data_IF_679686832050
#
_entry.id   IF_679686832050
#
_cell.length_a   1.000
_cell.length_b   1.000
_cell.length_c   1.000
_cell.angle_alpha   90.00
_cell.angle_beta   90.00
_cell.angle_gamma   90.00
#
_symmetry.space_group_name_H-M   'P 1'
#
loop_
_entity.id
_entity.type
_entity.pdbx_description
1 polymer ?
#
# COMPACT_ATOMS: atom_id res chain seq x y z
N UNK A 1 0.65 3.56 15.92
CA UNK A 1 -0.25 3.85 17.13
C UNK A 1 -0.37 2.26 17.81
N UNK A 2 -1.02 1.36 17.32
CA UNK A 2 -1.32 -0.03 18.36
C UNK A 2 -0.19 -0.45 19.25
N UNK A 3 1.10 0.10 18.51
CA UNK A 3 2.77 -0.44 19.51
C UNK A 3 2.51 0.93 20.64
N UNK A 4 2.53 1.88 20.12
CA UNK A 4 2.48 3.28 20.80
C UNK A 4 1.62 2.73 22.19
N UNK A 5 0.10 2.38 21.75
CA UNK A 5 -1.04 2.51 22.97
C UNK A 5 -0.59 1.42 24.03
N UNK A 6 0.28 0.54 23.11
CA UNK A 6 0.60 -0.58 24.15
C UNK A 6 1.94 -0.74 24.95
N UNK A 7 2.25 0.20 24.63
CA UNK A 7 3.68 0.39 24.88
C UNK A 7 4.78 -0.23 24.79
N UNK A 8 4.64 -0.98 23.21
CA UNK A 8 5.18 -1.53 22.88
C UNK A 8 6.42 -1.00 21.91
N UNK A 9 7.07 -1.40 20.58
CA UNK A 9 8.05 -1.36 19.62
C UNK A 9 7.46 -2.10 18.60
N UNK A 10 7.24 -1.21 17.59
CA UNK A 10 6.46 -1.62 16.23
C UNK A 10 7.05 -3.33 16.04
N UNK A 11 8.43 -3.72 16.36
CA UNK A 11 8.54 -5.03 15.74
C UNK A 11 8.48 -6.00 16.94
N UNK A 12 8.32 -5.32 18.03
CA UNK A 12 7.30 -6.63 19.23
C UNK A 12 5.89 -6.61 19.06
N UNK A 13 5.05 -6.07 18.75
CA UNK A 13 3.98 -5.85 18.33
C UNK A 13 3.48 -7.00 17.23
N UNK A 14 4.48 -6.33 16.31
CA UNK A 14 4.42 -7.42 14.63
C UNK A 14 4.47 -9.23 15.10
N UNK A 15 5.72 -9.46 16.17
CA UNK A 15 6.34 -10.73 16.46
C UNK A 15 4.74 -11.10 17.41
N UNK A 16 4.33 -10.32 18.26
CA UNK A 16 3.16 -11.39 18.85
C UNK A 16 1.91 -11.49 17.80
N UNK A 17 1.30 -10.12 17.31
CA UNK A 17 0.68 -11.16 16.43
C UNK A 17 0.71 -11.63 14.82
N UNK A 18 2.22 -11.46 14.69
CA UNK A 18 2.52 -13.47 13.82
C UNK A 18 2.14 -14.58 14.41
N UNK A 19 2.16 -14.36 15.42
CA UNK A 19 1.99 -15.66 16.15
C UNK A 19 0.75 -16.37 16.63
N UNK A 20 0.14 -15.14 16.62
CA UNK A 20 -1.43 -15.22 17.15
C UNK A 20 -2.10 -15.81 15.69
N UNK A 21 -1.81 -15.03 14.14
CA UNK A 21 -2.32 -15.17 13.32
C UNK A 21 -1.79 -16.62 12.94
N UNK A 22 -0.20 -17.22 12.99
CA UNK A 22 0.24 -18.51 12.47
C UNK A 22 -0.79 -19.54 13.40
N UNK A 23 -0.83 -19.18 14.56
CA UNK A 23 -1.38 -20.35 15.25
C UNK A 23 -3.17 -20.54 15.36
N UNK A 24 -3.60 -19.55 14.67
CA UNK A 24 -5.00 -19.69 14.24
C UNK A 24 -5.14 -20.03 13.08
N UNK A 25 -4.74 -20.15 11.80
CA UNK A 25 -4.42 -20.71 10.76
C UNK A 25 -3.87 -22.39 10.36
N UNK A 26 -2.88 -22.25 11.40
CA UNK A 26 -2.54 -24.12 11.62
C UNK A 26 -3.89 -24.65 12.76
N UNK A 27 -4.67 -24.32 13.57
CA UNK A 27 -5.91 -24.38 14.07
C UNK A 27 -6.80 -24.67 12.74
N UNK A 28 -6.97 -23.75 12.00
CA UNK A 28 -7.82 -23.75 10.96
C UNK A 28 -7.43 -24.99 9.53
N UNK A 29 -6.16 -25.66 10.11
CA UNK A 29 -5.43 -26.65 8.83
C UNK A 29 -5.37 -25.96 7.71
N UNK A 30 -4.94 -24.55 7.57
CA UNK A 30 -4.95 -23.70 6.19
C UNK A 30 -3.30 -24.44 5.75
N UNK A 31 -2.85 -25.09 4.95
CA UNK A 31 -1.71 -25.74 4.82
C UNK A 31 -0.82 -24.57 4.00
N UNK A 32 -0.25 -23.72 4.31
CA UNK A 32 0.85 -22.83 3.72
C UNK A 32 2.10 -23.63 3.71
N UNK A 33 3.02 -23.49 2.29
CA UNK A 33 4.26 -23.82 2.07
C UNK A 33 5.27 -22.97 2.52
N UNK A 34 4.72 -21.83 3.02
CA UNK A 34 5.29 -20.65 3.59
C UNK A 34 4.08 -19.33 3.85
N UNK A 35 4.07 -19.43 5.30
CA UNK A 35 3.29 -18.16 6.13
C UNK A 35 4.42 -17.13 6.49
N UNK A 36 5.09 -16.62 5.84
CA UNK A 36 5.88 -15.70 5.63
C UNK A 36 5.26 -14.34 6.61
N UNK A 37 6.82 -12.97 6.39
CA UNK A 37 6.64 -11.35 7.05
C UNK A 37 7.06 -10.75 5.95
N UNK A 38 6.58 -9.36 5.74
CA UNK A 38 7.00 -8.79 5.23
C UNK A 38 8.17 -7.79 5.52
N UNK A 39 8.00 -7.96 6.87
CA UNK A 39 9.64 -7.51 7.96
C UNK A 39 10.36 -8.12 7.67
N UNK A 40 11.16 -8.36 6.65
CA UNK A 40 12.24 -9.60 6.12
C UNK A 40 13.23 -8.65 5.17
N UNK A 41 14.56 -9.09 5.24
CA UNK A 41 15.82 -8.22 4.61
C UNK A 41 15.13 -8.28 3.30
N UNK A 42 14.55 -9.45 2.44
CA UNK A 42 14.63 -9.53 1.03
C UNK A 42 13.25 -8.87 0.59
N UNK A 43 12.60 -8.22 1.23
CA UNK A 43 11.16 -7.16 0.98
C UNK A 43 12.06 -5.73 1.14
N UNK A 44 13.07 -5.60 1.62
CA UNK A 44 13.49 -4.18 1.36
C UNK A 44 14.50 -4.41 0.25
N UNK A 45 15.67 -5.58 -0.11
CA UNK A 45 15.90 -5.39 -1.41
C UNK A 45 14.95 -5.32 -2.47
N UNK A 46 13.62 -6.54 -2.57
CA UNK A 46 12.86 -6.53 -3.91
C UNK A 46 12.44 -5.10 -4.20
N UNK A 47 12.02 -4.67 -2.90
CA UNK A 47 11.42 -3.59 -3.14
C UNK A 47 11.65 -2.45 -3.56
N UNK A 48 13.22 -1.85 -3.69
CA UNK A 48 14.04 -0.97 -3.60
C UNK A 48 14.33 -1.19 -4.92
N UNK A 49 14.57 -3.02 -5.44
CA UNK A 49 15.00 -3.04 -6.66
C UNK A 49 13.86 -2.78 -7.71
N UNK A 50 11.95 -3.12 -7.54
CA UNK A 50 11.40 -2.46 -8.13
C UNK A 50 10.82 -0.85 -7.89
N UNK A 51 11.31 -0.15 -6.95
CA UNK A 51 11.10 0.99 -7.00
C UNK A 51 12.09 1.40 -8.07
N UNK A 52 13.81 1.14 -8.04
CA UNK A 52 15.06 1.65 -8.52
C UNK A 52 14.27 1.45 -10.52
N UNK A 53 13.52 0.25 -10.65
CA UNK A 53 13.59 -0.33 -12.30
C UNK A 53 12.62 1.13 -12.60
N UNK A 54 10.98 0.92 -11.78
CA UNK A 54 10.20 1.87 -12.29
C UNK A 54 10.28 3.63 -12.44
N UNK A 55 11.80 3.82 -11.36
CA UNK A 55 12.37 4.93 -11.31
C UNK A 55 13.52 4.93 -12.70
N UNK A 56 14.19 4.37 -12.98
CA UNK A 56 14.48 4.25 -14.31
C UNK A 56 14.05 4.44 -15.54
N UNK A 57 13.03 3.99 -15.49
CA UNK A 57 12.14 3.84 -16.76
C UNK A 57 10.79 4.57 -16.92
N UNK A 58 10.97 6.12 -15.92
CA UNK A 58 10.67 7.07 -16.11
C UNK A 58 9.05 7.24 -15.65
N UNK A 59 8.73 6.07 -14.58
CA UNK A 59 7.55 6.07 -14.16
C UNK A 59 7.21 6.62 -13.22
N UNK A 60 8.28 7.24 -12.36
CA UNK A 60 7.71 7.76 -10.95
C UNK A 60 8.09 9.47 -11.30
N UNK A 61 7.66 10.52 -9.96
CA UNK A 61 8.11 11.60 -10.52
C UNK A 61 8.34 12.21 -8.68
N UNK A 62 8.88 13.18 -8.51
CA UNK A 62 9.01 14.25 -6.93
C UNK A 62 7.96 14.91 -7.28
N UNK A 63 7.30 15.54 -6.09
CA UNK A 63 6.47 16.38 -6.11
C UNK A 63 6.19 17.00 -4.46
N UNK A 64 5.70 18.49 -4.10
CA UNK A 64 5.57 18.43 -2.71
C UNK A 64 4.23 18.87 -2.15
N UNK A 65 3.97 17.95 -0.98
CA UNK A 65 2.23 18.02 -0.64
C UNK A 65 2.98 18.73 0.60
N UNK A 66 1.90 19.68 0.56
CA UNK A 66 1.62 20.18 2.35
C UNK A 66 1.32 19.52 3.44
N UNK A 67 1.78 19.00 4.36
CA UNK A 67 1.38 18.44 5.52
C UNK A 67 1.35 19.25 6.63
N UNK A 68 0.78 19.07 7.63
CA UNK A 68 0.70 19.04 9.31
C UNK A 68 2.01 18.38 9.88
N UNK A 69 2.48 19.43 10.13
CA UNK A 69 4.05 18.78 11.02
C UNK A 69 3.51 19.54 12.74
N UNK A 70 3.90 18.41 13.49
CA UNK A 70 3.85 18.94 15.23
C UNK A 70 5.20 18.78 15.78
N UNK A 71 5.67 19.95 16.10
CA UNK A 71 6.82 21.03 16.69
C UNK A 71 7.21 19.96 17.66
N UNK A 72 6.37 19.58 18.46
CA UNK A 72 7.06 18.88 19.79
C UNK A 72 7.03 17.37 19.55
N UNK A 73 5.86 16.85 18.70
CA UNK A 73 6.54 15.31 18.32
C UNK A 73 7.79 15.04 17.34
N UNK A 74 7.85 16.51 17.04
CA UNK A 74 9.11 16.09 15.43
C UNK A 74 8.87 15.33 14.57
N UNK A 75 7.71 15.28 13.74
CA UNK A 75 6.93 14.48 12.81
C UNK A 75 5.60 15.09 12.13
N UNK A 76 5.75 14.75 10.58
CA UNK A 76 4.26 14.89 10.15
C UNK A 76 3.31 14.14 10.79
N UNK A 77 2.20 14.57 10.79
CA UNK A 77 0.64 14.10 10.98
C UNK A 77 -0.42 13.84 10.27
N UNK A 78 -0.40 11.84 10.43
CA UNK A 78 -1.14 11.87 9.22
C UNK A 78 -2.78 12.33 9.34
N UNK A 79 -3.43 11.85 8.68
CA UNK A 79 -4.85 12.51 9.20
C UNK A 79 -5.17 12.06 10.03
N UNK A 80 -5.30 10.91 10.43
CA UNK A 80 -5.49 10.34 12.00
C UNK A 80 -5.13 10.41 13.32
N UNK A 81 -4.18 11.35 12.92
CA UNK A 81 -3.40 12.30 14.15
C UNK A 81 -3.86 13.30 14.33
N UNK A 82 -4.40 14.08 13.76
CA UNK A 82 -5.05 15.19 13.14
C UNK A 82 -6.44 15.35 13.87
N UNK A 83 -6.82 15.99 14.83
CA UNK A 83 -8.23 16.67 15.05
C UNK A 83 -8.16 18.12 14.82
N UNK A 84 -9.54 18.68 14.78
CA UNK A 84 -9.51 19.94 14.56
C UNK A 84 -11.42 20.17 14.40
N UNK A 85 -11.25 21.74 14.45
CA UNK A 85 -12.97 22.34 13.93
C UNK A 85 -13.29 22.15 12.83
N UNK A 86 -14.32 21.33 12.40
CA UNK A 86 -14.79 21.35 10.94
C UNK A 86 -14.65 22.68 10.09
N UNK A 87 -14.25 22.92 8.86
CA UNK A 87 -14.24 23.97 8.27
C UNK A 87 -15.92 24.30 7.62
N UNK A 88 -16.49 23.09 7.81
CA UNK A 88 -18.03 22.97 7.00
C UNK A 88 -19.46 23.25 8.16
N UNK A 89 -19.20 22.75 9.37
CA UNK A 89 -20.25 22.41 10.50
C UNK A 89 -19.65 22.84 12.00
N UNK A 90 -18.26 23.15 11.96
CA UNK A 90 -18.23 23.91 13.21
C UNK A 90 -17.94 22.82 14.03
N UNK A 91 -18.16 21.48 14.47
CA UNK A 91 -17.94 20.38 15.38
C UNK A 91 -16.08 20.54 15.68
N UNK A 92 -16.19 20.23 16.53
CA UNK A 92 -14.72 21.27 17.28
C UNK A 92 -13.68 20.10 17.62
N UNK A 93 -14.05 18.59 16.93
CA UNK A 93 -12.89 17.32 16.53
C UNK A 93 -13.47 16.58 15.88
N UNK A 94 -13.31 17.39 14.46
CA UNK A 94 -13.40 16.68 13.19
C UNK A 94 -12.22 15.57 12.95
N UNK A 95 -11.98 14.69 12.02
CA UNK A 95 -10.74 13.80 11.97
C UNK A 95 -9.89 14.74 10.91
N UNK A 96 -8.87 14.51 10.93
CA UNK A 96 -8.17 15.10 9.36
C UNK A 96 -8.27 14.27 7.86
N UNK A 97 -9.43 13.57 8.37
CA UNK A 97 -9.77 12.54 7.05
C UNK A 97 -11.11 12.74 6.81
N UNK A 98 -12.02 12.99 7.57
CA UNK A 98 -13.55 13.16 7.58
C UNK A 98 -14.11 13.68 9.29
N UNK A 99 -15.07 14.62 8.83
CA UNK A 99 -16.08 14.75 10.14
C UNK A 99 -16.74 14.06 10.39
N UNK A 100 -17.04 14.00 11.51
CA UNK A 100 -18.14 12.91 11.56
C UNK A 100 -19.48 13.19 12.53
N UNK A 101 -19.62 14.29 12.54
CA UNK A 101 -21.02 15.20 12.61
C UNK A 101 -21.50 15.40 11.13
N UNK A 102 -20.71 15.86 10.35
CA UNK A 102 -21.22 15.93 8.82
C UNK A 102 -20.96 15.25 8.01
N UNK A 103 -20.53 14.16 8.06
CA UNK A 103 -19.93 13.37 7.46
C UNK A 103 -18.64 13.56 6.07
N UNK A 104 -18.59 14.71 6.16
CA UNK A 104 -17.88 15.51 4.95
C UNK A 104 -16.52 15.09 5.18
N UNK A 105 -15.48 14.66 3.89
CA UNK A 105 -14.42 14.23 3.13
C UNK A 105 -13.70 15.86 3.38
N UNK A 106 -12.63 15.68 4.37
CA UNK A 106 -11.88 16.88 4.23
C UNK A 106 -10.28 16.91 4.23
N UNK A 107 -9.12 17.68 3.99
CA UNK A 107 -8.41 17.61 4.59
C UNK A 107 -7.76 18.03 5.63
N UNK A 108 -6.57 17.28 6.15
CA UNK A 108 -6.26 17.80 7.90
C UNK A 108 -5.60 19.39 7.43
N UNK A 109 -5.17 19.60 6.28
CA UNK A 109 -5.05 21.06 6.50
C UNK A 109 -5.92 22.25 6.06
N UNK A 110 -6.98 21.63 6.11
CA UNK A 110 -8.12 22.45 6.05
C UNK A 110 -8.69 22.46 7.32
N UNK A 111 -8.15 21.98 8.32
CA UNK A 111 -8.82 21.73 9.72
C UNK A 111 -8.77 23.50 10.28
N UNK A 112 -9.71 23.81 11.01
CA UNK A 112 -9.52 25.04 11.58
C UNK A 112 -9.11 24.57 13.01
N UNK A 113 -8.09 25.47 13.77
CA UNK A 113 -7.27 25.14 15.02
C UNK A 113 -6.92 23.48 14.94
N UNK A 114 -6.42 23.17 14.17
CA UNK A 114 -5.70 21.86 14.66
C UNK A 114 -4.88 21.32 15.11
N UNK A 115 -4.76 20.44 16.00
CA UNK A 115 -3.96 19.51 17.04
C UNK A 115 -3.84 18.40 16.65
N UNK A 116 -2.72 18.31 17.29
CA UNK A 116 -2.24 16.86 17.19
C UNK A 116 -2.47 15.89 18.42
N UNK A 117 -3.23 14.86 17.71
CA UNK A 117 -3.72 13.67 18.50
C UNK A 117 -2.94 12.96 19.78
N UNK A 118 -1.45 13.15 19.77
CA UNK A 118 -0.61 12.41 20.21
C UNK A 118 0.04 13.20 21.58
N UNK A 119 -0.05 14.99 21.29
CA UNK A 119 0.57 16.07 22.11
C UNK A 119 0.05 16.94 22.76
N UNK A 120 -1.37 17.51 21.71
CA UNK A 120 -2.54 18.50 22.17
C UNK A 120 -2.18 19.67 21.22
N UNK A 121 -0.41 19.92 20.81
CA UNK A 121 -0.11 21.06 20.61
C UNK A 121 -0.46 21.12 18.89
N UNK A 122 -0.76 22.63 18.55
CA UNK A 122 -0.79 23.01 16.77
C UNK A 122 -0.05 22.73 16.15
N UNK A 123 -0.30 21.45 15.18
CA UNK A 123 0.57 21.49 13.84
C UNK A 123 0.65 22.68 13.16
N UNK A 124 2.03 23.11 12.48
CA UNK A 124 2.20 23.61 11.31
C UNK A 124 1.88 23.12 10.24
N UNK A 125 1.75 23.83 9.28
CA UNK A 125 1.32 23.45 8.12
C UNK A 125 3.33 23.47 7.32
N UNK A 126 3.54 22.22 6.27
CA UNK A 126 4.87 22.40 5.59
C UNK A 126 5.14 21.50 4.87
N UNK A 127 5.62 22.02 3.90
CA UNK A 127 5.71 21.71 2.50
C UNK A 127 6.77 20.09 3.01
N UNK A 128 6.18 18.48 2.11
CA UNK A 128 7.05 17.55 2.38
C UNK A 128 7.43 17.24 1.32
N UNK A 129 8.03 16.49 0.31
CA UNK A 129 8.78 15.68 -0.59
C UNK A 129 7.70 14.86 -1.21
N UNK A 130 7.23 14.03 -1.78
CA UNK A 130 6.94 12.67 -1.51
C UNK A 130 7.76 11.95 -3.52
N UNK A 131 7.35 11.01 -3.80
CA UNK A 131 7.29 9.96 -4.60
C UNK A 131 6.32 9.47 -5.03
N UNK A 132 6.08 9.78 -6.39
CA UNK A 132 4.65 9.36 -6.91
C UNK A 132 5.01 8.24 -7.89
N UNK A 133 4.10 7.26 -7.83
CA UNK A 133 4.31 6.43 -9.30
C UNK A 133 3.32 7.20 -10.38
N UNK A 134 3.33 6.53 -11.21
CA UNK A 134 2.83 7.33 -12.92
C UNK A 134 1.94 6.04 -13.01
N UNK A 135 0.70 5.84 -12.60
CA UNK A 135 -0.37 4.80 -13.52
C UNK A 135 -0.97 4.96 -14.34
N UNK A 136 -1.22 6.83 -14.32
CA UNK A 136 -1.33 7.53 -15.99
C UNK A 136 -0.79 6.86 -17.00
N UNK A 137 0.35 7.28 -17.03
CA UNK A 137 1.44 6.18 -18.12
C UNK A 137 1.12 4.71 -18.18
N UNK A 138 0.79 3.85 -17.34
CA UNK A 138 0.88 2.60 -17.00
C UNK A 138 -0.20 2.29 -18.12
N UNK A 139 -1.82 3.32 -17.27
CA UNK A 139 -3.14 2.44 -17.56
C UNK A 139 -3.51 1.78 -18.76
N UNK A 140 -2.60 2.26 -20.37
CA UNK A 140 -2.96 1.40 -21.08
C UNK A 140 -2.60 -0.05 -21.38
N UNK A 141 -1.14 -0.15 -20.48
CA UNK A 141 -0.56 -1.57 -20.60
C UNK A 141 -1.73 -2.19 -19.91
N UNK A 142 -1.84 -2.02 -18.33
CA UNK A 142 -2.37 -2.47 -17.48
C UNK A 142 -4.07 -3.03 -18.03
N UNK A 143 -4.31 -2.15 -18.68
CA UNK A 143 -6.15 -2.62 -18.94
C UNK A 143 -5.45 -3.44 -20.17
N UNK A 144 -4.67 -3.32 -21.30
CA UNK A 144 -4.31 -4.34 -21.91
C UNK A 144 -3.93 -5.82 -21.54
N UNK A 145 -3.19 -5.47 -20.03
CA UNK A 145 -3.13 -6.92 -19.84
C UNK A 145 -4.39 -7.78 -18.94
N UNK A 146 -4.91 -6.81 -18.17
CA UNK A 146 -6.52 -7.14 -17.70
C UNK A 146 -7.48 -7.78 -18.63
N UNK A 147 -7.03 -7.17 -19.74
CA UNK A 147 -8.53 -8.11 -20.43
C UNK A 147 -7.96 -9.17 -21.63
N UNK A 148 -6.39 -8.86 -21.62
CA UNK A 148 -5.83 -10.30 -22.40
C UNK A 148 -5.81 -11.49 -21.09
N UNK A 149 -5.86 -11.54 -19.88
CA UNK A 149 -6.30 -12.54 -18.72
C UNK A 149 -8.12 -12.76 -18.81
N UNK A 150 -8.71 -11.78 -18.59
CA UNK A 150 -10.23 -11.72 -19.03
C UNK A 150 -10.59 -12.92 -20.59
N UNK A 151 -9.59 -12.96 -21.17
CA UNK A 151 -9.97 -13.52 -22.63
C UNK A 151 -9.41 -14.79 -22.59
N UNK A 152 -8.44 -15.04 -21.52
CA UNK A 152 -7.91 -16.62 -21.83
C UNK A 152 -8.34 -17.11 -21.02
N UNK A 153 -9.60 -18.38 -20.64
CA UNK A 153 -9.72 -19.09 -19.47
C UNK A 153 -9.71 -18.38 -18.15
N UNK A 154 -11.20 -17.39 -18.21
CA UNK A 154 -10.93 -16.47 -16.90
C UNK A 154 -11.99 -17.64 -16.05
N UNK A 155 -11.05 -17.21 -14.71
CA UNK A 155 -11.01 -17.32 -13.51
C UNK A 155 -11.34 -16.05 -12.38
N UNK A 156 -11.59 -14.41 -13.11
CA UNK A 156 -11.70 -13.67 -11.89
C UNK A 156 -12.90 -13.76 -11.76
N UNK A 157 -13.34 -13.62 -10.31
CA UNK A 157 -14.70 -13.28 -9.85
C UNK A 157 -15.53 -12.01 -10.40
N UNK A 158 -16.62 -12.01 -10.99
CA UNK A 158 -17.52 -11.13 -11.30
C UNK A 158 -17.00 -9.78 -10.69
N UNK A 159 -17.15 -9.52 -9.13
CA UNK A 159 -17.20 -8.36 -8.34
C UNK A 159 -15.51 -7.73 -8.90
N UNK A 160 -14.85 -8.54 -8.74
CA UNK A 160 -12.94 -8.18 -9.11
C UNK A 160 -13.23 -7.70 -10.71
N UNK A 161 -13.74 -8.24 -11.88
CA UNK A 161 -13.80 -7.54 -12.86
C UNK A 161 -14.52 -6.32 -13.04
N UNK A 162 -15.44 -6.30 -12.48
CA UNK A 162 -16.15 -4.71 -12.46
C UNK A 162 -15.59 -3.40 -11.10
N UNK A 163 -14.88 -4.20 -10.32
CA UNK A 163 -14.11 -3.26 -9.43
C UNK A 163 -12.79 -2.78 -10.25
N UNK A 164 -12.33 -3.77 -11.06
CA UNK A 164 -10.97 -2.94 -11.80
C UNK A 164 -11.40 -2.27 -12.80
N UNK A 165 -12.72 -2.96 -13.93
CA UNK A 165 -12.86 -2.26 -15.21
C UNK A 165 -13.86 -0.61 -14.69
N UNK A 166 -13.89 -0.38 -13.13
CA UNK A 166 -14.52 0.78 -12.46
C UNK A 166 -12.75 2.04 -12.74
N UNK A 167 -12.37 1.11 -12.06
CA UNK A 167 -10.92 1.79 -11.82
C UNK A 167 -10.23 2.88 -12.85
N UNK A 168 -10.17 1.44 -14.16
CA UNK A 168 -9.45 1.86 -15.31
C UNK A 168 -10.29 3.07 -15.73
N UNK A 169 -11.63 2.41 -16.18
CA UNK A 169 -12.79 3.50 -17.00
C UNK A 169 -12.37 4.85 -15.75
N UNK A 170 -12.03 5.04 -14.77
CA UNK A 170 -11.90 6.49 -13.87
C UNK A 170 -10.98 7.03 -14.20
N UNK A 171 -9.80 6.79 -14.74
CA UNK A 171 -8.71 7.28 -15.06
C UNK A 171 -7.82 6.78 -14.38
N UNK A 172 -6.46 6.26 -14.70
CA UNK A 172 -5.37 6.27 -13.61
C UNK A 172 -4.65 7.35 -13.50
N UNK A 173 -4.31 8.00 -11.94
CA UNK A 173 -3.89 9.01 -11.58
C UNK A 173 -2.35 8.69 -11.24
N UNK A 174 -1.50 9.50 -11.06
CA UNK A 174 0.06 9.61 -10.04
C UNK A 174 -0.76 9.13 -8.62
N UNK A 175 -0.04 8.25 -7.68
CA UNK A 175 -0.41 7.98 -6.57
C UNK A 175 1.04 7.80 -5.84
N UNK A 176 0.95 8.52 -4.34
CA UNK A 176 1.85 9.08 -3.48
C UNK A 176 2.61 7.15 -2.98
N UNK A 177 3.76 6.93 -3.11
CA UNK A 177 4.16 5.95 -2.91
C UNK A 177 5.10 5.85 -1.62
N UNK A 178 5.46 7.52 -0.63
CA UNK A 178 5.87 7.74 0.20
C UNK A 178 5.07 8.07 1.36
N UNK A 179 5.75 7.60 2.96
CA UNK A 179 5.63 8.51 3.67
C UNK A 179 6.23 9.18 4.76
N UNK A 180 6.21 9.75 6.07
CA UNK A 180 6.64 10.08 6.87
C UNK A 180 6.91 9.37 7.74
N UNK A 181 7.13 8.06 7.91
CA UNK A 181 6.97 7.09 9.11
C UNK A 181 8.64 6.60 9.32
N UNK A 182 8.66 6.23 10.33
CA UNK A 182 9.92 4.95 11.05
C UNK A 182 9.98 3.58 10.23
N UNK A 183 8.58 3.08 10.23
CA UNK A 183 8.93 1.95 10.11
C UNK A 183 8.15 1.15 8.95
N UNK A 184 8.74 1.05 7.90
CA UNK A 184 8.47 0.94 6.65
C UNK A 184 9.94 0.21 5.70
N UNK A 185 9.74 0.34 4.42
CA UNK A 185 10.94 0.12 3.74
C UNK A 185 11.30 1.28 3.45
N UNK A 186 12.97 1.54 3.72
CA UNK A 186 13.77 3.03 3.42
C UNK A 186 13.83 3.05 2.07
N UNK A 187 13.62 4.23 1.50
CA UNK A 187 13.41 4.66 0.12
C UNK A 187 15.24 4.69 -0.51
N UNK A 188 15.63 4.26 -1.25
CA UNK A 188 16.44 4.30 -1.78
C UNK A 188 17.25 5.62 -2.70
N UNK A 189 16.86 6.53 -1.82
CA UNK A 189 17.38 7.75 -2.93
C UNK A 189 17.92 8.87 -1.51
N UNK A 190 19.11 9.85 -1.93
CA UNK A 190 19.45 10.40 -0.82
C UNK A 190 18.22 11.16 -0.40
N UNK A 191 17.75 12.13 -0.81
CA UNK A 191 16.74 13.08 -0.57
C UNK A 191 15.57 12.22 0.30
N UNK A 192 15.60 11.32 0.84
CA UNK A 192 14.12 10.54 1.29
C UNK A 192 14.54 9.61 2.26
N UNK A 193 15.92 9.55 2.92
CA UNK A 193 16.65 9.10 4.07
C UNK A 193 15.26 8.87 5.45
N UNK A 194 14.91 9.97 5.22
CA UNK A 194 13.96 10.29 6.34
C UNK A 194 12.42 9.65 6.43
N UNK A 195 12.36 8.87 5.00
CA UNK A 195 11.00 8.36 4.67
C UNK A 195 10.82 7.23 4.07
N UNK A 196 9.71 6.18 4.49
CA UNK A 196 9.93 4.72 3.70
C UNK A 196 8.54 4.51 2.71
N UNK A 197 8.72 3.35 1.98
CA UNK A 197 7.75 3.23 1.23
C UNK A 197 6.32 3.38 1.86
N UNK A 198 5.09 3.55 1.13
CA UNK A 198 3.61 3.83 1.76
C UNK A 198 3.23 1.92 1.11
N UNK A 199 2.89 1.15 2.37
CA UNK A 199 2.30 -0.02 2.61
C UNK A 199 1.58 -0.21 1.42
N UNK A 200 0.50 0.46 0.86
CA UNK A 200 -0.09 -0.13 -0.68
C UNK A 200 0.88 -0.39 -2.00
N UNK A 201 2.18 0.11 -1.55
CA UNK A 201 3.31 0.34 -2.58
C UNK A 201 3.71 -1.03 -2.32
N UNK A 202 4.24 -1.38 -1.45
CA UNK A 202 5.02 -2.65 -1.27
C UNK A 202 4.77 -4.23 -0.69
N UNK A 203 3.23 -3.94 0.38
CA UNK A 203 2.83 -4.62 0.70
C UNK A 203 2.96 -5.95 -0.67
N UNK A 204 2.07 -5.87 -1.70
CA UNK A 204 2.06 -6.53 -2.80
C UNK A 204 3.87 -7.69 -3.01
N UNK A 205 4.49 -6.93 -3.03
CA UNK A 205 6.27 -7.33 -2.85
C UNK A 205 6.53 -8.17 -1.75
N UNK A 206 5.63 -7.86 -0.56
CA UNK A 206 5.53 -9.30 0.45
C UNK A 206 5.15 -10.84 -0.06
N UNK A 207 4.48 -11.03 -1.17
CA UNK A 207 4.51 -12.50 -1.69
C UNK A 207 6.00 -12.71 -2.74
N UNK A 208 6.81 -11.82 -3.02
CA UNK A 208 8.15 -12.23 -4.04
C UNK A 208 9.46 -12.07 -2.86
N UNK A 209 8.63 -11.67 -1.71
CA UNK A 209 10.09 -11.67 -0.45
C UNK A 209 9.59 -12.85 0.13
N UNK A 210 8.64 -13.28 0.38
CA UNK A 210 7.91 -14.51 1.46
C UNK A 210 8.47 -15.75 0.15
N UNK A 211 8.31 -15.18 -0.96
CA UNK A 211 8.42 -17.03 -1.88
C UNK A 211 10.50 -16.62 -1.88
N UNK A 212 10.79 -16.38 -1.78
CA UNK A 212 12.40 -15.70 -1.57
C UNK A 212 12.88 -16.29 -0.42
N UNK A 213 12.25 -16.10 0.67
CA UNK A 213 12.73 -16.94 1.80
C UNK A 213 12.42 -18.22 1.75
N UNK A 214 11.49 -18.58 0.87
CA UNK A 214 11.40 -20.05 0.98
C UNK A 214 12.27 -20.85 0.40
N UNK A 215 12.19 -19.99 -1.37
CA UNK A 215 13.66 -21.23 -2.04
C UNK A 215 14.46 -20.70 -2.40
N UNK A 216 15.00 -19.35 -1.93
CA UNK A 216 15.93 -18.50 -2.18
C UNK A 216 15.88 -17.67 -3.52
N UNK A 217 17.44 -17.84 -4.24
CA UNK A 217 16.87 -17.21 -6.17
C UNK A 217 16.13 -18.16 -6.91
N UNK A 218 15.65 -19.38 -6.72
CA UNK A 218 14.80 -19.61 -7.37
C UNK A 218 13.68 -19.27 -7.11
N UNK A 219 13.40 -18.21 -6.56
CA UNK A 219 11.92 -17.02 -6.57
C UNK A 219 11.49 -16.99 -8.03
N UNK A 220 13.00 -16.21 -8.64
CA UNK A 220 12.24 -15.80 -10.24
C UNK A 220 11.66 -16.80 -11.22
N UNK A 221 12.21 -17.95 -10.45
CA UNK A 221 11.19 -19.25 -11.39
C UNK A 221 9.31 -19.15 -11.50
N UNK A 222 9.21 -18.16 -10.47
CA UNK A 222 7.96 -18.42 -10.03
C UNK A 222 7.16 -16.78 -10.29
N UNK A 223 8.41 -16.13 -9.71
CA UNK A 223 7.77 -14.41 -10.23
C UNK A 223 8.15 -13.75 -10.92
N UNK A 224 9.05 -14.46 -12.05
CA UNK A 224 9.75 -13.80 -13.49
C UNK A 224 9.45 -15.11 -14.64
N UNK A 225 8.83 -15.75 -14.32
CA UNK A 225 8.25 -17.19 -15.88
C UNK A 225 6.72 -16.57 -16.15
N UNK A 226 6.24 -15.33 -16.54
CA UNK A 226 4.53 -15.30 -16.92
C UNK A 226 4.33 -16.53 -17.52
N UNK A 227 5.31 -17.35 -18.34
CA UNK A 227 4.84 -18.41 -19.46
C UNK A 227 4.80 -19.77 -19.28
N UNK A 228 5.36 -19.66 -17.99
CA UNK A 228 5.12 -21.34 -17.02
C UNK A 228 4.78 -21.56 -16.00
N UNK A 229 4.31 -19.84 -15.40
CA UNK A 229 3.73 -20.31 -14.17
C UNK A 229 1.86 -19.25 -14.08
N UNK A 230 0.76 -20.20 -13.62
CA UNK A 230 -0.59 -19.16 -13.23
C UNK A 230 -0.34 -18.80 -12.40
N UNK A 231 -0.26 -17.57 -11.71
CA UNK A 231 -0.57 -16.63 -10.26
C UNK A 231 -2.34 -16.64 -10.40
N UNK A 232 -2.81 -16.96 -8.78
CA UNK A 232 -3.93 -17.04 -8.68
C UNK A 232 -3.62 -16.27 -7.29
N UNK A 233 -4.34 -15.33 -7.25
CA UNK A 233 -4.50 -14.26 -6.04
C UNK A 233 -5.95 -14.51 -5.15
N UNK A 234 -6.38 -14.89 -4.09
CA UNK A 234 -7.38 -15.06 -3.31
C UNK A 234 -7.55 -13.51 -2.52
N UNK A 235 -8.24 -13.05 -2.58
CA UNK A 235 -8.58 -11.58 -1.91
C UNK A 235 -9.90 -11.43 -1.34
N UNK A 236 -9.86 -10.66 -0.55
CA UNK A 236 -11.61 -9.41 0.26
C UNK A 236 -11.20 -8.27 -1.03
N UNK A 237 -13.03 -8.06 -1.19
CA UNK A 237 -13.06 -7.32 -2.18
C UNK A 237 -12.03 -5.69 -2.33
N UNK A 238 -12.28 -4.49 -1.21
CA UNK A 238 -11.21 -3.79 -1.60
C UNK A 238 -9.73 -3.83 -1.87
N UNK A 239 -9.43 -5.13 -1.62
CA UNK A 239 -7.80 -5.37 -2.16
C UNK A 239 -7.48 -5.87 -3.66
N UNK A 240 -8.84 -5.55 -4.43
CA UNK A 240 -8.95 -5.73 -5.79
C UNK A 240 -8.04 -4.52 -6.52
N UNK A 241 -8.63 -3.37 -5.91
CA UNK A 241 -7.30 -2.41 -6.87
C UNK A 241 -6.26 -2.32 -7.04
N UNK A 242 -5.45 -2.63 -5.64
CA UNK A 242 -4.10 -3.02 -5.85
C UNK A 242 -3.52 -4.29 -6.27
N UNK A 243 -4.42 -5.51 -6.53
CA UNK A 243 -3.85 -6.05 -7.08
C UNK A 243 -4.23 -6.45 -8.50
N UNK A 244 -5.27 -6.00 -8.60
CA UNK A 244 -5.50 -5.97 -10.74
C UNK A 244 -4.90 -4.55 -11.37
N UNK A 245 -4.63 -3.35 -10.78
CA UNK A 245 -3.96 -2.20 -11.01
C UNK A 245 -2.72 -1.93 -10.80
N UNK A 246 -2.62 -1.35 -9.29
CA UNK A 246 -1.43 -1.21 -8.95
C UNK A 246 -0.22 -1.99 -8.63
N UNK A 247 -0.55 -3.21 -8.58
CA UNK A 247 0.69 -3.79 -8.47
C UNK A 247 1.26 -4.32 -9.93
N UNK A 248 0.28 -4.88 -10.74
CA UNK A 248 0.59 -5.16 -11.96
C UNK A 248 1.09 -3.84 -12.71
N UNK A 249 0.37 -2.70 -12.60
CA UNK A 249 1.47 -1.18 -13.23
C UNK A 249 3.09 -1.65 -12.77
N UNK A 250 3.01 -1.39 -11.54
CA UNK A 250 4.35 -1.18 -10.95
C UNK A 250 5.63 -2.44 -11.42
N UNK A 251 4.95 -3.73 -11.62
CA UNK A 251 5.46 -4.74 -12.22
C UNK A 251 5.48 -4.59 -13.61
N UNK A 252 4.60 -3.95 -14.13
CA UNK A 252 4.79 -4.07 -15.65
C UNK A 252 5.70 -2.87 -16.31
N UNK A 253 5.91 -1.53 -15.62
CA UNK A 253 6.41 -0.67 -15.89
C UNK A 253 8.03 -0.70 -14.97
N UNK A 254 8.51 -1.88 -14.32
CA UNK A 254 9.51 -2.29 -14.29
C UNK A 254 10.57 -2.70 -15.30
N UNK A 255 9.68 -3.25 -16.48
CA UNK A 255 10.31 -4.20 -17.41
C UNK A 255 11.33 -5.09 -17.48
N UNK A 256 10.81 -6.13 -15.82
CA UNK A 256 11.95 -7.13 -15.80
C UNK A 256 11.25 -8.20 -16.15
N UNK A 257 10.09 -8.77 -16.77
CA UNK A 257 9.43 -10.31 -17.24
C UNK A 257 8.33 -10.84 -15.76
N UNK A 258 7.77 -10.21 -15.34
CA UNK A 258 7.50 -10.32 -13.70
C UNK A 258 6.27 -11.31 -14.46
N UNK A 259 6.04 -12.24 -13.42
CA UNK A 259 4.68 -12.86 -13.52
C UNK A 259 3.66 -12.13 -12.69
N UNK A 260 2.52 -11.57 -13.59
CA UNK A 260 1.60 -10.87 -13.43
C UNK A 260 0.06 -11.80 -12.96
N UNK A 261 -0.68 -11.29 -12.32
CA UNK A 261 -2.34 -12.03 -11.61
C UNK A 261 -2.43 -12.31 -13.25
N UNK A 262 -2.88 -13.96 -13.07
CA UNK A 262 -3.76 -14.57 -13.99
C UNK A 262 -5.02 -14.58 -13.82
N UNK A 263 -4.91 -15.15 -12.25
CA UNK A 263 -6.83 -15.37 -11.83
C UNK A 263 -6.68 -14.10 -10.46
N UNK A 264 -7.43 -13.46 -10.56
CA UNK A 264 -8.16 -12.94 -9.45
C UNK A 264 -9.56 -13.25 -8.62
N UNK A 265 -9.02 -13.96 -7.31
CA UNK A 265 -10.03 -14.06 -7.13
C UNK A 265 -10.94 -13.63 -5.70
N UNK A 266 -12.01 -12.59 -5.86
CA UNK A 266 -12.50 -11.87 -4.67
C UNK A 266 -13.95 -12.07 -4.20
N UNK A 267 -13.61 -12.17 -2.90
CA UNK A 267 -14.73 -12.11 -2.09
C UNK A 267 -15.46 -11.30 -1.40
N UNK A 268 -16.69 -11.13 -1.43
CA UNK A 268 -17.41 -9.97 -0.39
C UNK A 268 -17.37 -10.54 1.15
N UNK A 269 -17.59 -9.25 1.86
CA UNK A 269 -17.95 -9.62 3.35
C UNK A 269 -18.76 -10.83 3.83
N UNK A 270 -18.22 -10.98 4.86
CA UNK A 270 -19.13 -11.95 5.42
C UNK A 270 -19.56 -11.07 6.90
N UNK A 271 -20.91 -11.12 6.68
CA UNK A 271 -22.05 -10.50 7.53
C UNK A 271 -22.14 -11.59 8.83
N UNK A 272 -22.06 -11.52 9.83
CA UNK A 272 -22.46 -12.29 11.21
C UNK A 272 -23.31 -11.79 12.41
#
# INVERSE_FOLDING_TARGET
MKAMQEGLTPQQICDHFYNIHKSIYEWFNIDFDRFGRTTNPHQVELTQDLFLQLHSNGYTSTDTVDQLHCSRCQRFLADRFVHGECPYCHFDDARGDQCDACSKLINAVELIKPRCHICGETPVVKPSRHLFIHLDKLSAEVEKHMNKQLDSNNHWSANAISIARSWIKGGLEKRCITRDLKWGVPVPLPEFQDKVFYVWFDAPVGYMSITKDLVGDAWTSWWKNPTEVELYNFVGKDNVAFHAVMFPASQIGARDNYTTVNHLCATEYLNY
#
